data_IF_813986653716
#
_entry.id   IF_813986653716
#
_cell.length_a   1.000
_cell.length_b   1.000
_cell.length_c   1.000
_cell.angle_alpha   90.00
_cell.angle_beta   90.00
_cell.angle_gamma   90.00
#
_symmetry.space_group_name_H-M   'P 1'
#
loop_
_entity.id
_entity.type
_entity.pdbx_description
1 polymer ?
#
# COMPACT_ATOMS: atom_id res chain seq x y z
N UNK A 1 -41.14 51.06 16.11
CA UNK A 1 -40.04 50.74 15.06
C UNK A 1 -38.87 49.48 15.90
N UNK A 2 -38.34 49.68 17.05
CA UNK A 2 -37.20 48.55 17.48
C UNK A 2 -37.86 46.78 17.31
N UNK A 3 -38.74 46.80 17.25
CA UNK A 3 -39.82 45.29 16.96
C UNK A 3 -39.56 44.76 15.73
N UNK A 4 -39.63 45.60 14.78
CA UNK A 4 -39.61 45.63 13.06
C UNK A 4 -37.80 45.23 12.80
N UNK A 5 -36.77 45.69 13.91
CA UNK A 5 -35.42 45.90 13.47
C UNK A 5 -34.69 44.74 14.28
N UNK A 6 -35.40 44.17 15.09
CA UNK A 6 -35.00 43.02 15.89
C UNK A 6 -34.89 41.60 15.04
N UNK A 7 -36.55 41.57 14.23
CA UNK A 7 -37.05 40.89 13.76
C UNK A 7 -35.83 40.75 11.84
N UNK A 8 -35.63 41.85 11.42
CA UNK A 8 -34.73 41.98 10.66
C UNK A 8 -33.20 41.73 10.71
N UNK A 9 -32.57 41.58 12.15
CA UNK A 9 -31.16 41.37 12.56
C UNK A 9 -31.47 39.75 12.63
N UNK A 10 -32.54 38.99 13.24
CA UNK A 10 -32.31 37.71 13.48
C UNK A 10 -32.87 36.97 12.41
N UNK A 11 -33.10 37.67 11.55
CA UNK A 11 -33.32 36.55 10.16
C UNK A 11 -32.18 36.61 9.53
N UNK A 12 -31.44 37.73 9.45
CA UNK A 12 -30.09 37.85 8.85
C UNK A 12 -28.92 37.22 9.83
N UNK A 13 -28.98 36.91 10.88
CA UNK A 13 -28.19 35.85 11.67
C UNK A 13 -28.70 34.51 11.00
N UNK A 14 -30.29 34.16 11.42
CA UNK A 14 -30.20 32.76 10.98
C UNK A 14 -30.06 32.64 9.79
N UNK A 15 -30.12 33.41 9.01
CA UNK A 15 -29.38 33.38 7.09
C UNK A 15 -27.82 33.15 7.33
N UNK A 16 -27.03 33.96 8.03
CA UNK A 16 -25.66 33.53 8.01
C UNK A 16 -24.99 32.23 8.75
N UNK A 17 -25.80 31.96 10.07
CA UNK A 17 -25.71 30.66 10.41
C UNK A 17 -26.37 29.74 9.91
N UNK A 18 -27.32 29.58 9.09
CA UNK A 18 -27.95 28.34 8.58
C UNK A 18 -26.61 28.04 6.98
N UNK A 19 -26.33 29.17 6.59
CA UNK A 19 -25.23 28.81 5.53
C UNK A 19 -23.55 28.38 5.64
N UNK A 20 -23.28 28.88 6.84
CA UNK A 20 -21.83 28.34 7.96
C UNK A 20 -22.48 27.36 7.92
N UNK A 21 -23.68 26.57 8.83
CA UNK A 21 -23.94 25.06 8.99
C UNK A 21 -23.94 24.48 7.33
N UNK A 22 -24.35 24.82 6.61
CA UNK A 22 -24.89 23.77 5.02
C UNK A 22 -23.40 23.65 4.67
N UNK A 23 -22.40 25.04 4.79
CA UNK A 23 -21.20 24.47 4.70
C UNK A 23 -20.39 23.72 5.24
N UNK A 24 -20.81 23.52 6.63
CA UNK A 24 -20.02 22.79 7.42
C UNK A 24 -20.38 21.32 7.02
N UNK A 25 -21.84 20.90 7.05
CA UNK A 25 -22.60 19.29 6.67
C UNK A 25 -22.09 19.10 4.98
N UNK A 26 -22.46 19.76 3.93
CA UNK A 26 -21.41 19.70 2.88
C UNK A 26 -19.93 18.96 2.73
N UNK A 27 -19.34 19.93 3.86
CA UNK A 27 -17.98 19.34 3.63
C UNK A 27 -17.44 18.14 4.59
N UNK A 28 -18.65 17.46 5.41
CA UNK A 28 -18.77 16.31 6.63
C UNK A 28 -19.42 15.33 4.85
N UNK A 29 -19.98 15.83 4.80
CA UNK A 29 -20.60 14.23 3.47
C UNK A 29 -19.78 14.48 2.41
N UNK A 30 -19.13 15.39 2.10
CA UNK A 30 -18.14 15.07 0.90
C UNK A 30 -17.13 14.49 1.62
N UNK A 31 -16.54 14.82 2.89
CA UNK A 31 -15.71 13.87 3.61
C UNK A 31 -15.72 12.90 3.97
N UNK A 32 -17.21 12.15 4.13
CA UNK A 32 -17.50 10.74 4.06
C UNK A 32 -17.91 9.87 2.64
N UNK A 33 -18.12 10.43 1.70
CA UNK A 33 -17.73 9.84 0.87
C UNK A 33 -16.45 9.63 0.17
N UNK A 34 -15.80 10.55 -0.04
CA UNK A 34 -14.34 10.44 -0.57
C UNK A 34 -13.49 9.15 1.09
N UNK A 35 -13.79 9.30 2.07
CA UNK A 35 -13.56 7.88 3.34
C UNK A 35 -14.00 6.93 3.19
N UNK A 36 -14.82 6.83 2.22
CA UNK A 36 -15.84 5.35 1.88
C UNK A 36 -15.51 4.85 0.26
N UNK A 37 -14.76 5.98 -0.34
CA UNK A 37 -14.16 5.54 -1.91
C UNK A 37 -13.12 5.41 -1.60
N UNK A 38 -12.31 4.94 -0.70
CA UNK A 38 -10.58 4.76 -0.61
C UNK A 38 -10.03 4.29 -1.47
N UNK A 39 -10.23 3.53 -2.41
CA UNK A 39 -9.88 2.88 -3.84
C UNK A 39 -9.93 4.37 -4.60
N UNK A 40 -10.62 5.18 -4.96
CA UNK A 40 -10.99 5.87 -6.25
C UNK A 40 -9.57 7.53 -5.76
N UNK A 41 -9.58 7.18 -4.17
CA UNK A 41 -8.89 8.43 -3.76
C UNK A 41 -7.29 8.16 -4.30
N UNK A 42 -6.81 6.74 -3.75
CA UNK A 42 -5.69 6.07 -3.47
C UNK A 42 -5.07 5.54 -4.92
N UNK A 43 -5.74 6.13 -6.30
CA UNK A 43 -5.58 6.15 -7.79
C UNK A 43 -4.56 7.65 -7.92
N UNK A 44 -4.90 8.46 -6.67
CA UNK A 44 -4.48 10.11 -7.11
C UNK A 44 -3.06 10.46 -6.65
N UNK A 45 -2.16 10.18 -7.36
CA UNK A 45 -0.55 10.01 -6.88
C UNK A 45 -0.42 11.99 -6.68
N UNK A 46 -0.71 12.38 -5.84
CA UNK A 46 -0.34 13.72 -5.13
C UNK A 46 1.09 14.02 -5.30
N UNK A 47 1.44 15.17 -6.17
CA UNK A 47 2.90 15.05 -5.70
C UNK A 47 3.36 15.84 -4.34
N UNK A 48 4.50 15.51 -4.17
CA UNK A 48 4.89 15.18 -2.91
C UNK A 48 5.03 17.23 -2.68
N UNK A 49 5.48 18.13 -3.53
CA UNK A 49 5.23 18.84 -3.91
C UNK A 49 3.91 20.38 -3.19
N UNK A 50 2.85 19.45 -3.31
CA UNK A 50 2.45 20.46 -2.91
C UNK A 50 1.62 19.79 -1.64
N UNK A 51 2.61 19.26 -1.15
CA UNK A 51 1.95 19.17 0.48
C UNK A 51 2.97 20.11 1.49
N UNK A 52 2.05 20.46 2.07
CA UNK A 52 2.98 21.62 3.56
C UNK A 52 4.35 21.13 3.94
N UNK A 53 5.41 21.78 4.47
CA UNK A 53 6.34 21.24 5.12
C UNK A 53 5.90 20.45 5.73
N UNK A 54 5.34 20.77 6.65
CA UNK A 54 4.65 19.70 8.29
C UNK A 54 4.67 18.30 7.64
N UNK A 55 3.78 17.98 6.60
CA UNK A 55 3.82 16.68 5.91
C UNK A 55 4.33 16.04 4.77
N UNK A 56 5.48 16.90 4.67
CA UNK A 56 6.59 16.11 4.35
C UNK A 56 7.44 15.43 5.02
N UNK A 57 7.36 13.72 4.54
CA UNK A 57 7.95 12.92 5.59
C UNK A 57 9.49 12.63 5.41
N UNK A 58 10.05 13.63 5.73
CA UNK A 58 11.75 13.80 6.09
C UNK A 58 12.32 12.54 6.85
N UNK A 59 11.13 11.63 7.71
CA UNK A 59 11.50 10.82 8.13
C UNK A 59 11.26 9.14 7.71
N UNK A 60 11.77 8.00 7.62
CA UNK A 60 11.30 6.71 7.40
C UNK A 60 10.58 6.16 8.48
N UNK A 61 10.28 7.00 9.49
CA UNK A 61 9.40 6.49 10.69
C UNK A 61 8.06 5.54 10.58
N UNK A 62 7.32 6.68 9.66
CA UNK A 62 5.96 6.26 9.64
C UNK A 62 5.88 4.88 8.65
N UNK A 63 5.98 3.84 8.28
CA UNK A 63 6.45 2.51 7.74
C UNK A 63 6.63 2.66 6.34
N UNK A 64 7.84 3.71 6.40
CA UNK A 64 8.38 4.36 5.08
C UNK A 64 9.65 2.75 4.87
N UNK A 65 9.62 2.38 5.51
CA UNK A 65 10.86 0.89 5.78
C UNK A 65 10.20 -0.14 6.46
N UNK A 66 9.29 -1.12 5.96
CA UNK A 66 8.95 -2.06 7.03
C UNK A 66 10.04 -3.27 6.59
N UNK A 67 10.43 -3.73 6.04
CA UNK A 67 11.94 -4.63 6.25
C UNK A 67 13.06 -4.51 4.80
N UNK A 68 13.88 -5.11 5.35
CA UNK A 68 14.92 -5.21 4.84
C UNK A 68 15.56 -6.69 4.35
N UNK A 69 15.82 -6.77 2.43
CA UNK A 69 16.78 -7.88 2.46
C UNK A 69 17.77 -7.77 2.05
N UNK A 70 18.93 -8.28 2.40
CA UNK A 70 20.51 -8.62 1.64
C UNK A 70 20.61 -9.08 0.35
N UNK A 71 21.29 -8.20 -0.58
CA UNK A 71 20.75 -8.27 -1.90
C UNK A 71 23.01 -8.73 -2.01
N UNK A 72 23.80 -8.21 -1.41
CA UNK A 72 25.11 -8.87 -1.33
C UNK A 72 25.63 -8.48 -0.29
N UNK A 73 26.94 -8.79 -0.22
CA UNK A 73 27.72 -8.26 1.05
C UNK A 73 27.87 -7.28 1.42
N UNK A 74 27.94 -5.76 0.53
CA UNK A 74 27.78 -4.46 0.60
C UNK A 74 26.20 -4.18 0.13
N UNK A 75 25.23 -5.00 0.06
CA UNK A 75 24.00 -3.81 -0.25
C UNK A 75 22.82 -4.63 0.12
N UNK A 76 22.20 -3.84 0.56
CA UNK A 76 20.93 -4.35 1.25
C UNK A 76 19.62 -3.69 0.14
N UNK A 77 18.31 -3.66 0.14
CA UNK A 77 17.35 -3.42 -0.65
C UNK A 77 15.90 -3.18 1.23
N UNK A 78 15.96 -1.63 1.16
CA UNK A 78 14.77 -1.42 1.54
C UNK A 78 13.39 -1.41 1.13
N UNK A 79 11.96 -2.38 1.86
CA UNK A 79 11.14 -1.80 1.23
C UNK A 79 9.97 -1.57 2.38
N UNK A 80 9.14 -1.21 1.68
CA UNK A 80 7.51 -0.06 2.47
C UNK A 80 6.93 0.15 2.31
N UNK A 81 6.17 1.50 2.92
CA UNK A 81 5.28 2.40 2.12
C UNK A 81 5.66 3.23 0.88
N UNK A 82 6.69 3.66 1.00
CA UNK A 82 7.57 4.56 0.10
C UNK A 82 7.91 3.31 -1.08
N UNK A 83 8.02 2.00 -1.04
CA UNK A 83 8.02 1.47 -2.64
C UNK A 83 9.53 0.59 -1.95
N UNK A 84 10.50 0.67 -2.65
CA UNK A 84 11.71 -0.03 -2.76
C UNK A 84 12.93 0.55 -3.39
N UNK A 85 14.19 0.76 -2.37
CA UNK A 85 15.15 1.29 -2.29
C UNK A 85 16.17 0.39 -2.36
N UNK A 86 16.92 1.06 -3.01
CA UNK A 86 18.58 0.28 -2.58
C UNK A 86 19.96 1.23 -1.92
N UNK A 87 20.39 0.68 -1.29
CA UNK A 87 21.37 1.09 -0.31
C UNK A 87 22.84 -0.07 0.43
N UNK A 88 23.80 1.30 0.35
CA UNK A 88 24.63 0.09 1.19
C UNK A 88 24.25 -0.57 2.42
N UNK A 89 25.38 -1.38 2.82
CA UNK A 89 25.12 -2.22 4.59
C UNK A 89 25.33 -0.92 5.84
N UNK A 90 25.34 0.64 5.73
CA UNK A 90 25.28 1.64 6.02
C UNK A 90 24.39 2.79 6.13
N UNK A 91 23.54 2.06 5.02
CA UNK A 91 22.35 2.90 4.62
C UNK A 91 22.70 4.27 3.96
N UNK A 92 23.88 4.73 3.06
CA UNK A 92 24.42 5.60 2.67
C UNK A 92 23.80 5.58 1.21
N UNK A 93 23.60 5.98 0.61
CA UNK A 93 23.88 6.30 -1.15
C UNK A 93 22.03 5.53 -1.44
N UNK A 94 21.45 5.97 -0.67
CA UNK A 94 19.93 5.59 -1.03
C UNK A 94 19.71 5.99 -2.27
N UNK A 95 19.29 4.99 -3.32
CA UNK A 95 18.57 4.93 -4.67
C UNK A 95 17.40 4.17 -5.09
N UNK A 96 16.34 5.41 -5.82
CA UNK A 96 15.03 4.54 -6.07
C UNK A 96 15.39 3.45 -6.47
N UNK A 97 14.36 2.19 -6.34
CA UNK A 97 13.95 0.73 -7.39
C UNK A 97 12.89 0.56 -7.00
N UNK A 98 12.03 1.41 -7.90
CA UNK A 98 10.60 1.24 -7.42
C UNK A 98 10.10 1.33 -9.15
N UNK A 99 10.95 1.36 -10.37
CA UNK A 99 10.53 1.25 -11.29
C UNK A 99 9.63 0.11 -11.69
N UNK A 100 8.82 0.32 -12.64
CA UNK A 100 7.66 -0.60 -12.95
C UNK A 100 6.55 -1.04 -12.02
N UNK A 101 6.87 -0.95 -10.97
CA UNK A 101 5.64 -0.73 -9.70
C UNK A 101 4.23 0.05 -10.33
N UNK A 102 3.19 -0.60 -9.94
CA UNK A 102 1.79 0.52 -10.45
C UNK A 102 1.62 1.41 -9.38
N UNK A 103 1.23 2.91 -10.27
CA UNK A 103 1.50 3.73 -9.67
C UNK A 103 -0.02 3.48 -8.30
N UNK A 104 0.33 4.83 -7.06
CA UNK A 104 -1.06 4.67 -6.05
C UNK A 104 -0.08 3.99 -4.89
N UNK A 105 -0.12 4.60 -3.88
CA UNK A 105 -0.74 4.58 -2.45
C UNK A 105 -0.28 2.92 -1.82
N UNK A 106 -1.47 2.42 -2.79
CA UNK A 106 -1.47 0.78 -2.16
C UNK A 106 -0.57 0.25 -2.98
N UNK A 107 -0.49 0.38 -3.96
CA UNK A 107 0.92 -0.56 -4.86
C UNK A 107 2.13 -0.34 -4.62
N UNK A 108 2.47 1.07 -3.98
CA UNK A 108 3.55 1.28 -3.58
C UNK A 108 4.12 0.65 -2.49
N UNK A 109 3.28 0.11 -1.70
CA UNK A 109 3.09 0.05 -0.01
C UNK A 109 3.76 -1.63 -0.40
N UNK A 110 4.99 -2.02 -0.26
CA UNK A 110 5.69 -3.08 -0.30
C UNK A 110 6.07 -3.92 0.67
N UNK A 111 4.80 -4.89 0.99
CA UNK A 111 4.73 -5.06 2.25
C UNK A 111 5.92 -6.66 2.36
N UNK A 112 5.87 -7.65 1.28
CA UNK A 112 6.82 -8.77 1.52
C UNK A 112 7.94 -8.02 0.78
N UNK A 113 9.18 -8.95 0.56
CA UNK A 113 9.99 -9.33 -0.61
C UNK A 113 10.78 -10.62 0.00
N UNK A 114 10.71 -11.58 -1.07
CA UNK A 114 12.00 -12.53 -0.95
C UNK A 114 12.70 -13.22 -2.17
N UNK A 115 14.12 -13.97 -2.03
CA UNK A 115 14.43 -14.45 -3.07
C UNK A 115 14.39 -15.51 -3.10
N UNK A 116 14.33 -16.55 -4.47
CA UNK A 116 14.35 -17.57 -4.27
C UNK A 116 15.90 -18.20 -4.38
N UNK A 117 15.95 -19.91 -4.46
CA UNK A 117 17.35 -20.43 -4.35
C UNK A 117 17.93 -20.10 -5.67
N UNK A 118 17.00 -19.69 -7.08
CA UNK A 118 17.81 -19.63 -8.22
C UNK A 118 17.95 -18.25 -8.75
N UNK A 119 17.79 -17.23 -7.36
CA UNK A 119 18.40 -15.92 -7.78
C UNK A 119 17.12 -14.98 -7.81
N UNK A 120 15.99 -15.37 -8.09
CA UNK A 120 15.21 -14.50 -8.48
C UNK A 120 14.31 -13.72 -7.57
N UNK A 121 13.85 -12.56 -7.57
CA UNK A 121 13.32 -11.52 -6.64
C UNK A 121 12.02 -11.57 -7.03
N UNK A 122 11.21 -11.69 -5.85
CA UNK A 122 9.77 -11.70 -5.51
C UNK A 122 9.53 -10.20 -4.46
N UNK A 123 8.28 -9.85 -4.90
CA UNK A 123 7.83 -8.37 -4.08
C UNK A 123 6.34 -8.41 -3.88
N UNK A 124 5.70 -8.36 -3.05
CA UNK A 124 4.29 -7.89 -2.19
C UNK A 124 3.91 -6.89 -2.21
N UNK A 125 3.07 -6.33 -3.33
CA UNK A 125 2.15 -5.72 -2.51
C UNK A 125 0.29 -5.26 -2.08
N UNK A 126 -0.41 -4.43 -1.79
CA UNK A 126 -1.78 -5.05 -1.18
C UNK A 126 -2.48 -5.91 -2.01
N UNK A 127 -2.72 -5.82 -3.37
CA UNK A 127 -3.28 -6.54 -4.23
C UNK A 127 -2.15 -7.12 -5.57
N UNK A 128 -1.05 -7.01 -5.70
CA UNK A 128 0.07 -7.94 -6.86
C UNK A 128 1.03 -8.27 -6.17
N UNK A 129 1.22 -9.25 -6.74
CA UNK A 129 2.63 -9.81 -7.18
C UNK A 129 3.78 -9.57 -7.92
N UNK A 130 4.71 -9.20 -7.65
CA UNK A 130 5.59 -8.47 -8.78
C UNK A 130 6.97 -9.21 -8.60
N UNK A 131 7.43 -9.25 -9.77
CA UNK A 131 9.05 -10.35 -10.04
C UNK A 131 10.03 -8.93 -10.52
N UNK A 132 10.95 -9.05 -10.07
CA UNK A 132 12.11 -7.96 -10.55
C UNK A 132 13.10 -8.62 -11.45
N UNK A 133 12.39 -7.96 -12.64
CA UNK A 133 13.57 -8.37 -14.09
C UNK A 133 15.21 -7.20 -13.82
N UNK A 134 16.01 -8.18 -13.43
CA UNK A 134 17.54 -7.42 -13.10
C UNK A 134 18.23 -7.13 -14.24
N UNK A 135 17.74 -7.54 -15.56
CA UNK A 135 18.52 -7.04 -16.75
C UNK A 135 17.83 -5.59 -16.80
N UNK A 136 15.94 -5.70 -16.66
CA UNK A 136 15.77 -4.19 -17.14
C UNK A 136 15.66 -3.46 -16.37
N UNK A 137 16.01 -3.84 -14.81
CA UNK A 137 16.43 -3.40 -13.67
C UNK A 137 15.02 -2.89 -12.95
N UNK A 138 13.76 -3.45 -13.40
CA UNK A 138 12.62 -2.83 -13.12
C UNK A 138 11.42 -4.39 -12.46
N UNK A 139 10.48 -4.06 -11.86
CA UNK A 139 9.54 -4.58 -11.45
C UNK A 139 8.28 -4.90 -12.33
N UNK A 140 7.99 -6.21 -12.62
CA UNK A 140 6.92 -6.74 -13.64
C UNK A 140 6.13 -7.85 -12.42
N UNK A 141 4.82 -7.17 -13.14
CA UNK A 141 3.68 -7.82 -12.89
C UNK A 141 3.92 -9.50 -13.01
N UNK A 142 3.67 -10.32 -11.53
CA UNK A 142 3.61 -11.71 -11.87
C UNK A 142 2.64 -12.35 -11.43
N UNK A 143 2.11 -13.35 -10.95
CA UNK A 143 0.97 -14.29 -10.53
C UNK A 143 -0.21 -14.22 -11.46
N UNK A 144 -0.16 -14.09 -12.68
CA UNK A 144 -1.62 -14.12 -13.40
C UNK A 144 -2.69 -14.95 -12.57
N UNK A 145 -1.84 -15.96 -12.44
CA UNK A 145 -2.85 -16.99 -11.71
C UNK A 145 -3.63 -16.82 -10.34
N UNK A 146 -3.04 -15.79 -9.60
CA UNK A 146 -3.49 -15.60 -8.29
C UNK A 146 -5.04 -15.00 -8.27
N UNK A 147 -6.07 -14.71 -7.42
CA UNK A 147 -7.28 -14.35 -7.53
C UNK A 147 -7.32 -13.12 -7.58
N UNK A 148 -8.01 -12.39 -8.23
CA UNK A 148 -7.98 -10.83 -8.32
C UNK A 148 -8.59 -10.47 -6.97
N UNK A 149 -8.12 -9.39 -6.60
CA UNK A 149 -8.83 -8.38 -5.43
C UNK A 149 -8.78 -9.47 -3.65
N UNK A 150 -8.13 -10.61 -3.75
CA UNK A 150 -7.26 -10.58 -2.61
C UNK A 150 -6.36 -10.11 -2.42
N UNK A 151 -6.56 -9.63 -0.71
CA UNK A 151 -5.10 -8.70 0.22
C UNK A 151 -4.39 -9.90 0.09
N UNK A 152 -2.81 -9.90 -0.39
CA UNK A 152 -1.51 -10.30 -0.32
C UNK A 152 -0.83 -10.10 1.29
N UNK A 153 -1.07 -11.50 1.90
CA UNK A 153 -0.32 -10.58 3.15
C UNK A 153 1.16 -11.00 3.57
N UNK A 154 2.14 -11.72 3.04
CA UNK A 154 3.18 -12.25 2.66
C UNK A 154 3.58 -13.44 1.30
N UNK A 155 4.40 -13.40 1.29
CA UNK A 155 5.18 -13.70 -0.03
C UNK A 155 6.82 -14.41 0.33
N UNK A 156 7.18 -15.78 0.47
CA UNK A 156 8.03 -16.40 0.69
C UNK A 156 8.90 -17.49 0.16
N UNK A 157 9.86 -17.75 0.05
CA UNK A 157 10.80 -18.60 -1.35
C UNK A 157 10.94 -19.90 -0.37
N UNK A 158 10.32 -20.91 -0.30
CA UNK A 158 11.34 -22.07 0.67
C UNK A 158 11.20 -23.50 -0.23
N UNK A 159 12.70 -23.53 -0.30
CA UNK A 159 12.75 -24.67 -1.46
C UNK A 159 13.34 -24.79 -2.98
N UNK A 160 11.96 -25.03 -3.67
CA UNK A 160 11.96 -25.18 -5.66
C UNK A 160 10.56 -24.49 -5.14
N UNK A 161 10.31 -23.50 -4.22
CA UNK A 161 8.01 -23.23 -4.39
C UNK A 161 8.62 -21.68 -3.51
N UNK A 162 7.48 -20.69 -4.45
CA UNK A 162 7.61 -19.86 -4.02
C UNK A 162 5.94 -19.53 -3.59
N UNK A 163 5.49 -19.44 -1.72
CA UNK A 163 4.70 -19.43 -1.46
C UNK A 163 3.45 -18.00 -1.62
N UNK A 164 2.91 -17.53 -1.50
CA UNK A 164 2.26 -16.25 -1.13
C UNK A 164 1.16 -16.27 -0.56
N UNK A 165 0.60 -15.91 0.19
CA UNK A 165 -0.25 -15.76 1.62
C UNK A 165 -1.40 -14.73 1.41
N UNK A 166 -2.81 -15.10 0.93
CA UNK A 166 -4.00 -14.13 1.56
C UNK A 166 -4.10 -14.30 2.78
N UNK A 167 -5.41 -13.63 2.86
CA UNK A 167 -6.31 -13.70 4.06
C UNK A 167 -6.79 -15.01 4.02
N UNK A 168 -7.04 -15.87 3.13
CA UNK A 168 -8.45 -17.19 3.37
C UNK A 168 -7.16 -18.20 2.69
N UNK A 169 -6.45 -17.98 2.11
CA UNK A 169 -5.59 -19.38 1.36
C UNK A 169 -3.82 -18.90 1.07
N UNK A 170 -3.56 -20.10 1.31
CA UNK A 170 -1.88 -19.82 0.83
C UNK A 170 -2.11 -20.47 -0.50
N UNK A 171 -1.10 -19.74 -1.57
CA UNK A 171 -1.16 -20.57 -2.53
C UNK A 171 0.72 -21.05 -2.96
N UNK A 172 0.77 -22.20 -4.11
CA UNK A 172 2.14 -21.64 -3.88
C UNK A 172 2.20 -22.07 -5.46
N UNK A 173 3.41 -22.34 -6.00
CA UNK A 173 4.16 -21.83 -7.53
C UNK A 173 5.58 -23.05 -6.97
N UNK A 174 5.57 -24.05 -8.02
CA UNK A 174 7.23 -24.49 -8.63
C UNK A 174 7.87 -23.12 -9.72
N UNK A 175 9.24 -23.53 -9.68
CA UNK A 175 9.80 -22.95 -10.86
C UNK A 175 9.05 -23.36 -12.63
N UNK A 176 8.86 -22.50 -13.57
CA UNK A 176 9.31 -21.15 -13.21
C UNK A 176 8.40 -19.97 -12.54
N UNK A 177 7.35 -20.22 -11.20
CA UNK A 177 7.13 -19.46 -10.58
C UNK A 177 5.57 -18.79 -11.56
N UNK A 178 5.14 -19.26 -12.76
CA UNK A 178 4.24 -19.09 -13.37
C UNK A 178 3.17 -19.13 -13.00
N UNK A 179 2.47 -20.21 -12.26
CA UNK A 179 1.60 -21.14 -12.14
C UNK A 179 0.95 -20.96 -10.58
N UNK A 180 0.69 -20.28 -9.74
CA UNK A 180 -0.22 -20.50 -8.43
C UNK A 180 -1.05 -21.73 -8.08
N UNK A 181 -0.94 -22.66 -7.62
CA UNK A 181 -2.25 -23.47 -7.22
C UNK A 181 -2.37 -23.45 -5.36
N UNK A 182 -3.86 -23.60 -5.22
CA UNK A 182 -4.09 -23.11 -3.83
C UNK A 182 -3.52 -24.54 -2.57
N UNK A 183 -3.20 -24.36 -2.01
CA UNK A 183 -2.82 -25.33 -1.52
C UNK A 183 -3.54 -25.54 -0.01
N UNK A 184 -4.77 -26.95 0.22
CA UNK A 184 -5.18 -27.15 1.04
C UNK A 184 -4.97 -26.57 2.75
N UNK A 185 -5.24 -26.26 3.27
CA UNK A 185 -5.01 -25.71 4.91
C UNK A 185 -6.10 -27.14 5.52
N UNK A 186 -5.37 -27.73 6.44
CA UNK A 186 -6.06 -28.42 7.26
C UNK A 186 -6.78 -27.60 8.08
N UNK A 187 -8.23 -28.31 8.41
CA UNK A 187 -9.32 -28.04 9.16
C UNK A 187 -8.54 -27.44 10.66
N UNK A 188 -8.92 -26.05 11.07
CA UNK A 188 -9.03 -26.22 12.20
C UNK A 188 -9.21 -27.19 13.02
N UNK A 189 -8.26 -28.60 13.47
CA UNK A 189 -8.88 -29.08 15.17
C UNK A 189 -10.10 -28.46 15.55
N UNK A 190 -10.72 -29.15 15.93
CA UNK A 190 -11.39 -28.80 17.25
C UNK A 190 -10.82 -28.68 18.56
N UNK A 191 -9.73 -27.92 18.59
CA UNK A 191 -9.08 -27.52 20.07
C UNK A 191 -9.83 -26.43 20.47
N UNK A 192 -10.45 -26.22 21.65
CA UNK A 192 -10.76 -25.32 22.38
C UNK A 192 -10.03 -24.14 22.37
N UNK A 193 -8.83 -24.21 22.51
CA UNK A 193 -7.63 -23.11 22.75
C UNK A 193 -7.48 -22.14 21.36
N UNK A 194 -8.06 -22.61 19.94
CA UNK A 194 -7.76 -21.99 19.05
C UNK A 194 -8.87 -21.20 18.91
#
# INVERSE_FOLDING_TARGET
>A
PRRKEKARTWRRLHKWVGLVLTLFILAFALSGIFLNHRTAITRWDLPRRWMPRQYVYDNWNNGAVVGTLRMGPDSVMLYGSNGVWMADTFCRGLSPCSDGLRPGADNRNIRAVTTTPDGRLFAISAHTLYRFDGTARRWQEAGRTLPSGEALTDVQAVGDRLFVVTRSQIYAAATPYDRFTTLPLPAPDDDPHV
#
